data_IF_928338363748
#
_entry.id   IF_928338363748
#
_cell.length_a   1.000
_cell.length_b   1.000
_cell.length_c   1.000
_cell.angle_alpha   90.00
_cell.angle_beta   90.00
_cell.angle_gamma   90.00
#
_symmetry.space_group_name_H-M   'P 1'
#
loop_
_entity.id
_entity.type
_entity.pdbx_description
1 polymer ?
#
# COMPACT_ATOMS: atom_id res chain seq x y z
N UNK A 1 36.69 24.17 -49.26
CA UNK A 1 35.76 23.86 -48.99
C UNK A 1 35.76 23.57 -46.92
N UNK A 2 35.34 24.80 -45.95
CA UNK A 2 35.43 24.12 -45.17
C UNK A 2 34.26 23.19 -44.25
N UNK A 3 34.99 21.65 -43.93
CA UNK A 3 34.16 21.35 -43.34
C UNK A 3 33.08 21.28 -42.47
N UNK A 4 32.35 21.98 -42.03
CA UNK A 4 31.59 22.49 -41.01
C UNK A 4 31.32 21.04 -40.07
N UNK A 5 32.37 20.84 -39.01
CA UNK A 5 31.64 19.84 -37.79
C UNK A 5 30.24 20.07 -37.40
N UNK A 6 29.76 18.96 -36.95
CA UNK A 6 28.17 18.77 -36.26
C UNK A 6 28.37 19.68 -35.47
N UNK A 7 27.65 21.12 -34.83
CA UNK A 7 27.02 21.30 -33.83
C UNK A 7 27.23 20.31 -32.73
N UNK A 8 27.30 20.31 -31.79
CA UNK A 8 27.45 19.56 -30.63
C UNK A 8 26.28 19.82 -29.96
N UNK A 9 25.10 19.38 -30.35
CA UNK A 9 23.62 19.51 -29.75
C UNK A 9 23.65 19.81 -28.15
N UNK A 10 23.78 21.06 -27.86
CA UNK A 10 23.93 21.34 -26.19
C UNK A 10 22.65 20.93 -25.36
N UNK A 11 22.78 19.34 -25.46
CA UNK A 11 21.81 18.70 -23.98
C UNK A 11 21.93 19.52 -22.88
N UNK A 12 20.99 20.16 -22.45
CA UNK A 12 20.11 20.80 -21.37
C UNK A 12 21.07 19.96 -20.11
N UNK A 13 21.31 20.81 -19.56
CA UNK A 13 22.13 20.13 -17.71
C UNK A 13 20.73 19.44 -17.13
N UNK A 14 19.49 20.45 -17.10
CA UNK A 14 18.03 20.16 -16.72
C UNK A 14 17.48 18.69 -17.48
N UNK A 15 18.14 18.02 -18.45
CA UNK A 15 17.82 16.79 -19.33
C UNK A 15 17.87 15.56 -18.36
N UNK A 16 19.35 15.58 -17.46
CA UNK A 16 19.92 14.71 -16.87
C UNK A 16 19.75 14.73 -15.86
N UNK A 17 19.14 16.26 -15.30
CA UNK A 17 18.91 16.01 -13.77
C UNK A 17 17.03 15.62 -13.67
N UNK A 18 16.63 15.54 -14.61
CA UNK A 18 14.98 15.05 -14.67
C UNK A 18 15.02 13.55 -15.20
N UNK A 19 16.25 12.91 -16.14
CA UNK A 19 16.37 11.55 -15.87
C UNK A 19 16.96 11.05 -14.75
N UNK A 20 17.57 11.15 -14.04
CA UNK A 20 18.42 10.94 -12.60
C UNK A 20 17.18 10.95 -11.53
N UNK A 21 16.38 12.25 -11.38
CA UNK A 21 15.34 12.24 -10.74
C UNK A 21 14.06 11.36 -10.87
N UNK A 22 13.93 10.56 -11.96
CA UNK A 22 12.66 9.61 -12.58
C UNK A 22 13.31 8.47 -12.15
N UNK A 23 14.84 8.14 -12.54
CA UNK A 23 15.09 6.59 -12.26
C UNK A 23 14.62 6.85 -10.83
N UNK A 24 15.31 7.29 -9.30
CA UNK A 24 15.37 7.53 -8.21
C UNK A 24 13.82 7.12 -7.31
N UNK A 25 13.09 8.62 -7.99
CA UNK A 25 11.61 7.60 -8.00
C UNK A 25 10.85 6.51 -8.10
N UNK A 26 11.21 5.89 -9.08
CA UNK A 26 11.21 4.56 -9.91
C UNK A 26 11.93 3.62 -8.84
N UNK A 27 13.12 3.36 -8.34
CA UNK A 27 13.37 2.69 -7.74
C UNK A 27 12.54 2.91 -6.07
N UNK A 28 12.45 4.39 -5.75
CA UNK A 28 11.83 4.62 -5.06
C UNK A 28 10.78 3.75 -4.24
N UNK A 29 10.14 3.51 -5.69
CA UNK A 29 8.50 3.28 -5.82
C UNK A 29 8.94 1.39 -5.69
N UNK A 30 9.58 0.33 -6.39
CA UNK A 30 9.99 -0.49 -6.42
C UNK A 30 10.54 -0.63 -5.24
N UNK A 31 10.97 -0.70 -4.37
CA UNK A 31 11.54 -0.44 -2.62
C UNK A 31 10.45 -0.56 -1.93
N UNK A 32 9.24 0.25 -2.30
CA UNK A 32 7.84 0.22 -1.31
C UNK A 32 7.19 -0.60 -1.99
N UNK A 33 6.87 -0.88 -2.88
CA UNK A 33 6.04 -2.25 -3.63
C UNK A 33 6.70 -3.59 -2.73
N UNK A 34 8.04 -3.55 -2.33
CA UNK A 34 8.24 -4.55 -1.94
C UNK A 34 8.26 -4.78 -0.60
N UNK A 35 8.51 -3.42 -0.05
CA UNK A 35 8.03 -3.47 1.76
C UNK A 35 6.29 -3.63 2.12
N UNK A 36 5.80 -3.27 0.89
CA UNK A 36 4.27 -3.64 1.33
C UNK A 36 3.85 -5.08 1.24
N UNK A 37 4.77 -5.78 0.07
CA UNK A 37 4.51 -7.39 0.16
C UNK A 37 5.00 -8.15 1.27
N UNK A 38 6.54 -7.39 2.00
CA UNK A 38 6.72 -8.24 3.05
C UNK A 38 5.51 -7.41 4.20
N UNK A 39 5.12 -6.95 4.23
CA UNK A 39 3.85 -6.40 5.60
C UNK A 39 2.90 -7.06 5.18
N UNK A 40 2.25 -7.20 4.00
CA UNK A 40 1.67 -8.67 3.82
C UNK A 40 1.44 -9.98 4.27
N UNK A 41 2.83 -10.12 3.98
CA UNK A 41 3.26 -11.75 4.40
C UNK A 41 3.42 -11.70 6.31
N UNK A 42 3.85 -10.50 6.46
CA UNK A 42 3.88 -10.87 8.19
C UNK A 42 2.92 -10.76 8.52
N UNK A 43 1.46 -9.84 7.69
CA UNK A 43 0.43 -9.46 8.42
C UNK A 43 0.46 -8.54 9.54
N UNK A 44 1.00 -7.22 9.35
CA UNK A 44 1.37 -5.94 10.11
C UNK A 44 0.51 -5.10 9.35
N UNK A 45 -0.27 -4.68 10.03
CA UNK A 45 -1.44 -3.92 9.44
C UNK A 45 -0.97 -2.34 9.28
N UNK A 46 -0.09 -1.97 10.70
CA UNK A 46 0.63 -0.98 11.07
C UNK A 46 1.71 -0.66 9.70
N UNK A 47 2.78 -1.41 10.05
CA UNK A 47 3.36 -1.64 8.63
C UNK A 47 2.78 -1.24 7.33
N UNK A 48 1.89 -1.99 6.94
CA UNK A 48 1.34 -1.61 5.84
C UNK A 48 0.12 -0.51 5.59
N UNK A 49 0.03 -0.01 6.43
CA UNK A 49 -0.69 1.43 6.59
C UNK A 49 0.22 2.43 6.11
N UNK A 50 1.62 2.36 7.08
CA UNK A 50 2.56 3.33 6.65
C UNK A 50 3.33 2.83 5.43
N UNK A 51 3.46 1.89 4.75
CA UNK A 51 3.93 1.93 3.52
C UNK A 51 3.08 2.39 2.16
N UNK A 52 1.32 2.25 2.36
CA UNK A 52 0.48 2.50 1.51
C UNK A 52 1.29 3.47 1.54
N UNK A 53 0.71 4.79 2.51
CA UNK A 53 0.78 6.46 2.55
C UNK A 53 2.00 6.63 1.98
N UNK A 54 3.19 6.26 2.07
CA UNK A 54 4.58 6.43 1.35
C UNK A 54 4.59 6.55 -0.13
N UNK A 55 3.37 5.62 0.03
CA UNK A 55 3.62 5.15 -1.98
C UNK A 55 2.32 6.04 -2.20
N UNK A 56 1.19 6.21 -1.72
CA UNK A 56 0.47 7.12 -2.23
C UNK A 56 1.12 8.78 -2.27
N UNK A 57 1.80 9.05 -1.58
CA UNK A 57 2.43 10.17 -1.34
C UNK A 57 3.76 10.47 -2.71
N UNK A 58 4.13 9.58 -2.68
CA UNK A 58 5.40 9.66 -3.50
C UNK A 58 5.09 9.46 -4.83
N UNK A 59 3.85 8.68 -5.11
CA UNK A 59 2.99 8.98 -6.61
C UNK A 59 2.20 10.38 -6.70
N UNK A 60 1.54 10.85 -5.81
CA UNK A 60 1.52 12.02 -5.99
C UNK A 60 2.29 13.38 -6.19
N UNK A 61 3.25 13.39 -5.52
CA UNK A 61 4.81 14.17 -5.76
C UNK A 61 5.08 13.97 -7.20
N UNK A 62 5.09 12.71 -7.49
CA UNK A 62 5.65 12.85 -9.19
C UNK A 62 4.87 13.31 -10.12
N UNK A 63 2.97 13.14 -9.79
CA UNK A 63 2.13 14.32 -10.38
C UNK A 63 2.63 15.67 -10.52
N UNK A 64 2.66 15.94 -9.33
CA UNK A 64 2.68 17.48 -8.96
C UNK A 64 4.32 18.07 -9.44
N UNK A 65 5.50 17.14 -9.32
CA UNK A 65 6.54 17.58 -9.57
C UNK A 65 6.59 17.58 -11.48
N UNK A 66 5.60 17.06 -12.21
CA UNK A 66 5.72 16.61 -13.36
C UNK A 66 5.39 18.38 -14.36
N UNK A 67 5.93 19.45 -14.08
CA UNK A 67 5.08 20.79 -14.70
C UNK A 67 5.80 20.85 -16.21
N UNK A 68 4.92 21.14 -17.10
CA UNK A 68 4.43 21.39 -18.06
C UNK A 68 5.19 21.35 -19.28
N UNK A 69 6.13 20.31 -19.27
CA UNK A 69 6.97 19.64 -20.25
C UNK A 69 7.35 18.35 -20.96
N UNK A 70 6.74 17.49 -19.67
CA UNK A 70 6.98 16.05 -19.93
C UNK A 70 5.48 15.80 -20.75
N UNK A 71 5.83 14.67 -21.67
CA UNK A 71 4.26 14.30 -22.63
C UNK A 71 3.82 13.44 -22.22
N UNK A 72 2.19 13.70 -21.84
CA UNK A 72 1.34 12.87 -21.82
C UNK A 72 1.49 11.74 -22.00
N UNK A 73 1.98 10.84 -21.54
CA UNK A 73 2.11 9.41 -22.04
C UNK A 73 0.27 9.31 -21.49
N UNK A 74 -0.72 9.23 -22.53
CA UNK A 74 -1.87 9.16 -22.22
C UNK A 74 -2.44 7.58 -21.22
N UNK A 75 -1.39 6.68 -21.16
CA UNK A 75 -1.76 5.49 -20.27
C UNK A 75 -1.33 5.89 -18.89
N UNK A 76 -0.82 6.96 -18.71
CA UNK A 76 -0.17 7.12 -17.43
C UNK A 76 -1.07 8.09 -16.64
N UNK A 77 -2.17 8.44 -16.57
CA UNK A 77 -3.04 8.58 -16.13
C UNK A 77 -3.98 7.81 -15.61
N UNK A 78 -4.87 7.06 -16.31
CA UNK A 78 -5.31 5.84 -16.14
C UNK A 78 -4.63 5.19 -14.91
N UNK A 79 -3.60 4.75 -15.22
CA UNK A 79 -2.72 4.37 -14.48
C UNK A 79 -2.56 4.95 -12.91
N UNK A 80 -2.36 5.84 -12.82
CA UNK A 80 -2.48 6.73 -12.20
C UNK A 80 -3.31 6.76 -10.88
N UNK A 81 -4.47 6.83 -11.61
CA UNK A 81 -6.24 7.23 -10.92
C UNK A 81 -6.48 5.76 -10.02
N UNK A 82 -6.06 4.25 -11.11
CA UNK A 82 -6.12 2.86 -10.59
C UNK A 82 -5.34 2.96 -9.39
N UNK A 83 -4.18 3.49 -9.27
CA UNK A 83 -3.18 4.03 -7.99
C UNK A 83 -3.87 4.25 -6.65
N UNK A 84 -4.25 5.20 -7.06
CA UNK A 84 -4.96 5.78 -5.77
C UNK A 84 -6.29 5.42 -5.06
N UNK A 85 -7.15 5.18 -6.09
CA UNK A 85 -8.27 4.15 -5.87
C UNK A 85 -7.76 2.77 -4.91
N UNK A 86 -7.07 2.03 -5.33
CA UNK A 86 -6.13 0.84 -4.92
C UNK A 86 -5.47 1.62 -3.51
N UNK A 87 -4.93 2.60 -3.04
CA UNK A 87 -4.30 3.33 -1.83
C UNK A 87 -5.40 3.06 -0.65
N UNK A 88 -6.50 4.14 -1.13
CA UNK A 88 -7.49 4.19 -0.56
C UNK A 88 -8.53 3.01 -0.21
N UNK A 89 -8.80 2.08 -0.91
CA UNK A 89 -9.56 0.92 -0.66
C UNK A 89 -8.66 0.10 0.11
N UNK A 90 -7.27 -0.35 -0.02
CA UNK A 90 -6.68 -1.04 0.89
C UNK A 90 -6.24 -0.62 2.49
N UNK A 91 -6.27 1.49 2.24
CA UNK A 91 -5.95 1.81 3.82
C UNK A 91 -7.55 1.51 4.08
N UNK A 92 -8.99 1.34 3.92
CA UNK A 92 -10.04 1.03 4.21
C UNK A 92 -10.34 -0.37 4.92
N UNK A 93 -9.58 -1.29 4.02
CA UNK A 93 -9.32 -2.66 4.70
C UNK A 93 -8.38 -3.19 5.59
N UNK A 94 -7.28 -2.00 5.85
CA UNK A 94 -6.71 -1.73 7.04
C UNK A 94 -6.95 -1.63 8.17
N UNK A 95 -8.10 -0.26 8.00
CA UNK A 95 -8.81 0.25 9.07
C UNK A 95 -9.76 -0.59 9.99
N UNK A 96 -10.27 -1.66 8.53
CA UNK A 96 -11.21 -2.49 9.36
C UNK A 96 -10.75 -3.93 10.01
N UNK A 97 -9.25 -4.13 9.56
CA UNK A 97 -8.48 -5.14 10.03
C UNK A 97 -8.00 -4.88 11.67
N UNK A 98 -7.64 -3.74 11.83
CA UNK A 98 -7.28 -2.91 12.92
C UNK A 98 -8.47 -2.78 14.01
N UNK A 99 -9.60 -2.53 13.46
CA UNK A 99 -11.29 -2.78 13.97
C UNK A 99 -11.42 -4.32 14.70
N UNK A 100 -11.65 -5.28 13.63
CA UNK A 100 -11.63 -6.59 13.73
C UNK A 100 -10.20 -6.99 15.09
N UNK A 101 -8.99 -7.07 14.88
CA UNK A 101 -8.20 -7.13 16.05
C UNK A 101 -8.21 -6.99 17.52
N UNK A 102 -8.94 -5.47 17.50
CA UNK A 102 -9.30 -4.82 18.93
C UNK A 102 -10.35 -5.63 19.45
N UNK A 103 -11.57 -5.86 18.44
CA UNK A 103 -12.40 -6.62 18.61
C UNK A 103 -12.09 -8.56 19.74
N UNK A 104 -11.00 -8.99 19.00
CA UNK A 104 -10.70 -10.10 19.17
C UNK A 104 -9.78 -10.06 20.64
N UNK A 105 -9.06 -9.12 21.08
CA UNK A 105 -8.56 -8.87 22.27
C UNK A 105 -10.03 -8.47 23.18
N UNK A 106 -10.83 -8.20 22.81
CA UNK A 106 -12.09 -7.58 23.88
C UNK A 106 -12.69 -9.04 24.18
N UNK A 107 -12.53 -10.14 22.99
CA UNK A 107 -12.96 -11.24 23.41
C UNK A 107 -12.50 -12.22 24.25
N UNK A 108 -10.82 -12.26 23.44
CA UNK A 108 -10.08 -12.63 24.81
C UNK A 108 -10.02 -12.57 26.11
N UNK A 109 -10.17 -11.09 26.14
CA UNK A 109 -10.72 -10.43 27.87
C UNK A 109 -11.94 -11.48 28.09
N UNK A 110 -12.72 -11.44 27.72
CA UNK A 110 -14.14 -12.00 27.75
C UNK A 110 -13.87 -13.34 27.95
N UNK A 111 -13.60 -14.21 27.43
CA UNK A 111 -12.65 -15.49 27.37
C UNK A 111 -11.83 -16.13 28.61
N UNK A 112 -11.11 -15.24 28.89
CA UNK A 112 -10.65 -15.29 30.38
C UNK A 112 -11.20 -14.89 31.75
N UNK A 113 -12.14 -14.08 31.63
CA UNK A 113 -13.06 -14.27 32.78
C UNK A 113 -14.12 -15.39 32.96
N UNK A 114 -14.42 -15.54 31.68
CA UNK A 114 -15.67 -16.46 31.44
C UNK A 114 -15.02 -18.22 31.87
N UNK A 115 -13.53 -18.62 31.71
CA UNK A 115 -12.76 -19.46 32.38
C UNK A 115 -12.46 -19.19 33.59
N UNK A 116 -12.16 -18.08 34.33
CA UNK A 116 -11.93 -17.58 35.73
C UNK A 116 -13.38 -17.89 36.52
N UNK A 117 -14.51 -17.51 36.02
CA UNK A 117 -15.65 -17.97 36.59
C UNK A 117 -16.42 -18.74 36.37
N UNK A 118 -15.55 -20.50 35.82
CA UNK A 118 -16.23 -21.44 35.56
C UNK A 118 -17.65 -21.48 34.35
N UNK A 119 -18.02 -20.05 34.41
CA UNK A 119 -18.97 -19.73 33.21
C UNK A 119 -18.80 -20.42 31.97
N UNK A 120 -19.49 -21.69 31.57
CA UNK A 120 -19.04 -22.42 30.53
C UNK A 120 -19.82 -21.63 28.98
N UNK A 121 -21.38 -21.47 29.42
CA UNK A 121 -21.59 -20.46 28.05
C UNK A 121 -21.69 -19.24 27.95
N UNK A 122 -20.91 -18.67 28.37
CA UNK A 122 -20.52 -17.31 28.25
C UNK A 122 -18.89 -17.68 27.52
N UNK A 123 -18.35 -18.74 27.68
CA UNK A 123 -17.15 -18.92 27.31
C UNK A 123 -16.89 -19.52 25.91
N UNK A 124 -18.52 -20.41 25.35
CA UNK A 124 -18.35 -20.64 24.40
C UNK A 124 -19.16 -19.73 23.63
N UNK A 125 -20.06 -18.68 24.03
CA UNK A 125 -20.46 -17.69 23.32
C UNK A 125 -19.76 -16.73 22.64
N UNK A 126 -18.61 -16.40 23.55
CA UNK A 126 -17.02 -15.54 23.18
C UNK A 126 -16.62 -16.30 22.11
N UNK A 127 -16.11 -17.56 22.26
CA UNK A 127 -15.29 -18.54 21.56
C UNK A 127 -16.14 -18.14 19.60
N UNK A 128 -17.06 -18.69 20.13
CA UNK A 128 -18.05 -18.52 18.46
C UNK A 128 -17.74 -17.13 18.15
N UNK A 129 -18.18 -16.10 18.36
CA UNK A 129 -17.89 -14.71 18.28
C UNK A 129 -16.39 -14.21 18.12
N UNK A 130 -15.50 -14.90 18.57
CA UNK A 130 -14.10 -14.66 18.27
C UNK A 130 -13.87 -15.26 16.83
N UNK A 131 -14.07 -16.75 17.03
CA UNK A 131 -13.91 -17.37 15.39
C UNK A 131 -14.30 -16.53 14.48
N UNK A 132 -15.76 -16.27 14.07
CA UNK A 132 -16.15 -15.39 13.37
C UNK A 132 -15.59 -14.05 13.20
N UNK A 133 -14.66 -13.68 14.30
CA UNK A 133 -14.23 -12.35 13.96
C UNK A 133 -12.80 -12.24 13.43
N UNK A 134 -12.12 -13.71 13.64
CA UNK A 134 -11.12 -14.29 12.94
C UNK A 134 -11.44 -14.78 11.88
N UNK A 135 -11.85 -15.19 11.56
CA UNK A 135 -12.24 -15.38 9.79
C UNK A 135 -12.25 -14.27 9.06
N UNK A 136 -13.23 -13.27 9.83
CA UNK A 136 -13.37 -12.13 8.78
C UNK A 136 -12.04 -11.65 8.56
N UNK A 137 -11.18 -11.40 9.83
CA UNK A 137 -9.81 -10.57 9.54
C UNK A 137 -8.72 -11.31 8.30
N UNK A 138 -8.86 -12.46 8.29
CA UNK A 138 -8.08 -13.43 7.40
C UNK A 138 -8.96 -13.18 6.08
N UNK A 139 -9.85 -13.45 5.34
CA UNK A 139 -10.60 -12.88 4.46
C UNK A 139 -10.17 -11.75 4.16
N UNK A 140 -10.15 -10.20 5.21
CA UNK A 140 -9.73 -9.50 4.91
C UNK A 140 -8.43 -8.86 3.98
N UNK A 141 -7.54 -9.66 5.20
CA UNK A 141 -5.55 -10.05 4.55
C UNK A 141 -6.09 -10.34 2.91
N UNK A 142 -6.83 -11.77 2.80
CA UNK A 142 -6.60 -12.50 1.70
C UNK A 142 -7.20 -11.36 0.51
N UNK A 143 -8.65 -10.63 0.97
CA UNK A 143 -8.79 -9.52 -0.21
C UNK A 143 -8.13 -8.25 -0.73
N UNK A 144 -6.63 -7.97 0.67
CA UNK A 144 -6.12 -7.26 0.38
C UNK A 144 -4.74 -7.82 -0.67
N UNK A 145 -4.05 -8.81 -0.37
CA UNK A 145 -3.15 -9.41 -1.04
C UNK A 145 -3.47 -9.82 -2.43
N UNK A 146 -4.86 -10.38 -2.72
CA UNK A 146 -5.39 -10.59 -3.77
C UNK A 146 -5.45 -9.36 -4.70
N UNK A 147 -5.81 -8.26 -4.36
CA UNK A 147 -5.74 -6.83 -4.98
C UNK A 147 -4.55 -6.61 -5.37
N UNK A 148 -3.51 -6.62 -4.53
CA UNK A 148 -2.26 -6.38 -4.77
C UNK A 148 -1.45 -7.40 -5.77
N UNK A 149 -1.95 -8.32 -5.82
CA UNK A 149 -1.26 -9.01 -7.10
C UNK A 149 -1.91 -9.12 -8.37
N UNK A 150 -3.31 -8.81 -8.57
CA UNK A 150 -3.63 -8.38 -9.64
C UNK A 150 -3.39 -6.90 -10.74
N UNK A 151 -2.40 -6.61 -10.04
CA UNK A 151 -2.08 -5.28 -10.19
C UNK A 151 -0.55 -5.39 -10.64
N UNK A 152 0.57 -6.33 -10.52
CA UNK A 152 1.67 -6.50 -11.35
C UNK A 152 1.16 -6.91 -12.27
#
# INVERSE_FOLDING_TARGET
MPTDFPSRRKHSPDYGRSTLRAVIVNLRLRLLSWRIEQSLEERDHIRLLRYLNAWAELHRRTLEGSGGGALPSANGTTTVESKDVFCDRACEIVSRIAREERRLDRIVGRLKLARVQGNRRGYDRSYAVGKKSYDRTVRLWQHISLSFHSRR
#
